data_IF_306860537284
#
_entry.id   IF_306860537284
#
_cell.length_a   1.000
_cell.length_b   1.000
_cell.length_c   1.000
_cell.angle_alpha   90.00
_cell.angle_beta   90.00
_cell.angle_gamma   90.00
#
_symmetry.space_group_name_H-M   'P 1'
#
loop_
_entity.id
_entity.type
_entity.pdbx_description
1 polymer ?
#
# COMPACT_ATOMS: atom_id res chain seq x y z
N UNK A 1 -8.27 -10.10 17.55
CA UNK A 1 -7.60 -9.20 17.49
C UNK A 1 -7.17 -8.51 16.45
N UNK A 2 -7.52 -8.15 15.36
CA UNK A 2 -7.27 -8.16 14.17
C UNK A 2 -6.02 -6.53 14.19
N UNK A 3 -4.90 -6.77 13.48
CA UNK A 3 -4.08 -5.89 13.20
C UNK A 3 -4.40 -4.50 12.64
N UNK A 4 -4.56 -3.63 13.47
CA UNK A 4 -4.86 -2.02 13.12
C UNK A 4 -4.29 -1.27 11.80
N UNK A 5 -3.20 -2.05 11.16
CA UNK A 5 -2.63 -1.14 10.35
C UNK A 5 -2.82 -1.65 8.85
N UNK A 6 -4.23 -2.47 8.69
CA UNK A 6 -4.18 -3.06 7.46
C UNK A 6 -5.42 -2.00 6.67
N UNK A 7 -5.93 -0.82 7.15
CA UNK A 7 -6.58 -0.11 6.98
C UNK A 7 -5.94 0.72 5.76
N UNK A 8 -5.55 0.70 4.93
CA UNK A 8 -5.28 1.21 3.65
C UNK A 8 -5.35 0.35 2.39
N UNK A 9 -5.05 -1.22 3.24
CA UNK A 9 -5.30 -1.87 1.53
C UNK A 9 -6.75 -2.92 1.86
N UNK A 10 -7.74 -3.58 0.72
CA UNK A 10 -8.24 -4.34 0.65
C UNK A 10 -7.92 -5.34 0.30
N UNK A 11 -8.52 -6.59 1.11
CA UNK A 11 -8.34 -8.44 0.89
C UNK A 11 -9.07 -8.51 -0.73
N UNK A 12 -8.70 -8.97 -1.28
CA UNK A 12 -9.05 -9.19 -2.99
C UNK A 12 -8.61 -10.67 -3.52
N UNK A 13 -8.04 -11.34 -2.49
CA UNK A 13 -7.84 -12.72 -2.92
C UNK A 13 -7.67 -13.46 -1.63
N UNK A 14 -8.73 -14.60 -1.24
CA UNK A 14 -8.42 -15.41 0.07
C UNK A 14 -8.78 -16.90 -0.75
N UNK A 15 -7.11 -17.47 -1.07
CA UNK A 15 -7.11 -19.08 -1.14
C UNK A 15 -7.12 -19.84 0.34
N UNK A 16 -8.10 -20.68 0.17
CA UNK A 16 -8.22 -21.77 1.33
C UNK A 16 -8.28 -22.67 0.35
N UNK A 17 -7.70 -24.24 0.71
CA UNK A 17 -7.59 -25.22 0.03
C UNK A 17 -8.66 -26.66 1.00
N UNK A 18 -9.20 -26.19 1.57
CA UNK A 18 -9.95 -26.79 2.88
C UNK A 18 -11.15 -27.73 2.12
N UNK A 19 -11.90 -27.83 0.52
CA UNK A 19 -12.38 -28.15 0.14
C UNK A 19 -11.75 -29.22 -0.93
N UNK A 20 -10.84 -30.27 -0.46
CA UNK A 20 -10.14 -31.36 -0.95
C UNK A 20 -9.53 -30.62 -1.58
N UNK A 21 -8.43 -29.99 -1.40
CA UNK A 21 -7.55 -29.18 -2.70
C UNK A 21 -8.01 -27.97 -3.23
N UNK A 22 -9.30 -27.81 -3.60
CA UNK A 22 -9.87 -26.69 -4.62
C UNK A 22 -9.29 -25.17 -4.10
N UNK A 23 -8.93 -24.40 -5.29
CA UNK A 23 -8.63 -22.96 -4.80
C UNK A 23 -9.81 -22.44 -5.04
N UNK A 24 -10.41 -22.20 -3.64
CA UNK A 24 -11.63 -21.64 -3.88
C UNK A 24 -11.32 -19.92 -2.80
N UNK A 25 -11.84 -19.20 -3.76
CA UNK A 25 -11.28 -17.97 -3.12
C UNK A 25 -12.25 -17.28 -2.30
N UNK A 26 -12.22 -17.05 -0.69
CA UNK A 26 -13.04 -16.78 0.65
C UNK A 26 -13.26 -15.45 0.24
N UNK A 27 -12.36 -14.27 -0.10
CA UNK A 27 -12.60 -12.86 -0.62
C UNK A 27 -14.07 -11.95 -0.97
N UNK A 28 -14.50 -12.48 -1.26
CA UNK A 28 -16.28 -12.70 -1.87
C UNK A 28 -15.45 -11.54 -3.18
N UNK A 29 -14.83 -11.44 -4.32
CA UNK A 29 -14.29 -11.33 -5.35
C UNK A 29 -14.10 -12.32 -6.16
N UNK A 30 -14.74 -13.77 -6.11
CA UNK A 30 -14.87 -14.72 -7.31
C UNK A 30 -13.39 -15.04 -7.92
N UNK A 31 -12.35 -14.95 -7.67
CA UNK A 31 -11.26 -15.19 -7.55
C UNK A 31 -10.38 -16.47 -7.60
N UNK A 32 -11.33 -17.92 -7.72
CA UNK A 32 -10.86 -18.73 -7.61
C UNK A 32 -10.02 -19.66 -8.35
N UNK A 33 -8.93 -20.35 -8.38
CA UNK A 33 -7.93 -20.97 -9.10
C UNK A 33 -8.31 -22.07 -9.81
N UNK A 34 -7.72 -22.33 -11.30
CA UNK A 34 -7.34 -23.23 -11.90
C UNK A 34 -6.11 -24.10 -11.71
N UNK A 35 -6.24 -25.51 -11.00
CA UNK A 35 -4.94 -25.72 -10.28
C UNK A 35 -4.44 -26.97 -11.93
N UNK A 36 -3.41 -27.09 -11.56
CA UNK A 36 -2.56 -28.06 -12.91
C UNK A 36 -1.66 -28.60 -12.04
N UNK A 37 -1.79 -30.50 -12.12
CA UNK A 37 -0.71 -30.93 -11.67
C UNK A 37 -0.64 -30.78 -10.14
N UNK A 38 -1.29 -30.30 -9.38
CA UNK A 38 -1.25 -29.97 -7.51
C UNK A 38 -1.69 -31.28 -6.97
N UNK A 39 -0.98 -31.85 -5.82
CA UNK A 39 -1.37 -32.84 -5.12
C UNK A 39 -2.27 -31.97 -3.58
N UNK A 40 -3.07 -32.42 -3.11
CA UNK A 40 -3.54 -32.41 -1.72
C UNK A 40 -3.34 -32.48 -0.68
N UNK A 41 -2.84 -31.73 0.22
CA UNK A 41 -2.41 -32.22 2.01
C UNK A 41 -3.61 -31.78 2.76
N UNK A 42 -4.47 -32.67 3.17
CA UNK A 42 -5.47 -32.57 4.58
C UNK A 42 -5.34 -31.39 5.61
N UNK A 43 -3.96 -31.78 6.25
CA UNK A 43 -3.42 -31.18 6.94
C UNK A 43 -2.07 -30.30 6.62
N UNK A 44 -2.28 -28.64 6.36
CA UNK A 44 -1.39 -27.94 5.99
C UNK A 44 -0.91 -27.48 6.68
N UNK A 45 -0.40 -26.00 7.00
CA UNK A 45 -0.12 -25.17 8.32
C UNK A 45 -0.28 -25.75 9.76
N UNK A 46 -1.74 -26.15 9.78
CA UNK A 46 -2.80 -26.18 10.85
C UNK A 46 -3.15 -27.64 10.48
N UNK A 47 -4.13 -28.12 11.66
CA UNK A 47 -4.77 -29.46 11.24
C UNK A 47 -6.22 -29.22 10.59
N UNK A 48 -6.32 -29.86 9.45
CA UNK A 48 -7.65 -29.46 8.73
C UNK A 48 -7.64 -27.67 8.49
N UNK A 49 -6.71 -27.05 7.74
CA UNK A 49 -6.33 -26.24 6.95
C UNK A 49 -6.15 -26.75 5.40
N UNK A 50 -5.94 -27.81 4.98
CA UNK A 50 -5.73 -27.89 3.54
C UNK A 50 -4.46 -27.37 2.97
N UNK A 51 -3.88 -27.50 2.09
CA UNK A 51 -2.45 -26.91 1.39
C UNK A 51 -2.12 -27.93 -0.10
N UNK A 52 -2.05 -27.34 -0.70
CA UNK A 52 -1.55 -27.69 -2.12
C UNK A 52 0.09 -27.88 -2.09
N UNK A 53 -0.03 -29.34 -2.45
CA UNK A 53 1.56 -29.75 -2.90
C UNK A 53 1.88 -29.57 -4.26
N UNK A 54 2.98 -28.99 -4.50
CA UNK A 54 3.72 -28.53 -5.69
C UNK A 54 4.75 -29.45 -6.21
N UNK A 55 5.00 -30.25 -7.19
CA UNK A 55 5.96 -31.04 -7.86
C UNK A 55 7.00 -30.49 -8.50
N UNK A 56 7.27 -28.89 -8.94
CA UNK A 56 7.94 -28.63 -9.53
C UNK A 56 7.24 -28.52 -10.87
N UNK A 57 7.71 -28.30 -12.13
CA UNK A 57 7.61 -28.50 -13.78
C UNK A 57 6.09 -27.62 -13.86
N UNK A 58 4.61 -28.43 -14.55
CA UNK A 58 3.79 -28.16 -14.55
C UNK A 58 2.55 -27.31 -13.31
N UNK A 59 3.00 -28.01 -12.35
CA UNK A 59 2.48 -27.68 -10.91
C UNK A 59 1.85 -25.84 -10.80
N UNK A 60 0.95 -25.94 -10.90
CA UNK A 60 0.45 -24.74 -10.75
C UNK A 60 -1.12 -24.47 -9.99
N UNK A 61 -1.43 -23.06 -10.02
CA UNK A 61 -2.55 -22.44 -9.14
C UNK A 61 -2.91 -21.29 -10.43
N UNK A 62 -3.55 -20.80 -11.39
CA UNK A 62 -3.53 -19.76 -12.43
C UNK A 62 -5.30 -19.19 -12.33
N UNK A 63 -5.13 -18.09 -11.90
CA UNK A 63 -6.20 -17.32 -11.32
C UNK A 63 -6.26 -16.18 -12.68
N UNK A 64 -7.70 -16.11 -13.18
CA UNK A 64 -7.80 -15.62 -14.32
C UNK A 64 -7.96 -13.89 -14.29
N UNK A 65 -7.24 -12.70 -15.11
CA UNK A 65 -7.74 -11.45 -14.85
C UNK A 65 -8.95 -11.02 -15.15
N UNK A 66 -9.28 -10.17 -13.99
CA UNK A 66 -10.94 -9.64 -13.63
C UNK A 66 -10.41 -8.36 -13.46
N UNK A 67 -11.39 -7.26 -13.43
CA UNK A 67 -11.25 -5.88 -13.02
C UNK A 67 -10.51 -5.24 -11.46
N UNK A 68 -10.98 -6.78 -10.93
CA UNK A 68 -10.33 -6.29 -9.59
C UNK A 68 -8.93 -6.52 -9.65
N UNK A 69 -7.94 -6.62 -10.63
CA UNK A 69 -6.77 -6.58 -10.97
C UNK A 69 -6.45 -5.55 -11.43
N UNK A 70 -7.02 -4.68 -11.81
CA UNK A 70 -6.74 -3.48 -12.60
C UNK A 70 -6.02 -2.46 -11.51
N UNK A 71 -5.03 -1.67 -11.65
CA UNK A 71 -4.34 -0.65 -10.66
C UNK A 71 -4.37 -1.12 -9.47
N UNK A 72 -3.57 -1.90 -9.02
CA UNK A 72 -3.25 -2.24 -7.80
C UNK A 72 -2.85 -1.36 -7.07
N UNK A 73 -1.91 -0.51 -7.32
CA UNK A 73 -1.11 0.61 -7.04
C UNK A 73 -0.30 -0.09 -5.67
N UNK A 74 -1.13 -0.54 -4.56
CA UNK A 74 -0.28 -1.42 -3.54
C UNK A 74 -0.66 -2.66 -3.36
N UNK A 75 0.63 -3.48 -3.06
CA UNK A 75 -0.01 -5.11 -3.11
C UNK A 75 0.43 -5.50 -1.67
N UNK A 76 -0.53 -6.49 -1.03
CA UNK A 76 0.38 -7.42 0.25
C UNK A 76 -0.17 -8.70 -0.23
N UNK A 77 0.89 -9.41 0.36
CA UNK A 77 0.73 -10.83 -0.38
C UNK A 77 1.45 -11.54 0.91
N UNK A 78 0.47 -12.40 1.74
CA UNK A 78 0.38 -13.64 2.40
C UNK A 78 0.50 -14.79 2.38
N UNK A 79 1.26 -15.55 2.67
CA UNK A 79 1.19 -17.60 2.30
C UNK A 79 1.90 -18.02 3.30
N UNK A 80 1.22 -19.30 3.55
CA UNK A 80 2.25 -20.04 4.70
C UNK A 80 2.72 -21.28 3.24
N UNK A 81 3.68 -21.31 3.61
CA UNK A 81 4.63 -22.32 2.25
C UNK A 81 5.59 -23.11 3.17
N UNK A 82 5.81 -24.56 3.11
CA UNK A 82 6.63 -25.33 3.45
C UNK A 82 7.44 -26.05 1.95
N UNK A 83 9.25 -25.04 1.82
CA UNK A 83 9.27 -25.71 1.13
C UNK A 83 10.60 -26.79 0.95
N UNK A 84 10.73 -27.52 -0.03
CA UNK A 84 11.21 -28.76 0.26
C UNK A 84 12.46 -28.59 -0.66
N UNK A 85 12.61 -27.41 -1.65
CA UNK A 85 13.97 -27.65 -2.38
C UNK A 85 14.53 -26.54 -2.78
N UNK A 86 15.98 -26.14 -3.17
CA UNK A 86 16.31 -24.88 -3.60
C UNK A 86 17.01 -25.19 -4.74
N UNK A 87 17.82 -24.42 -5.16
CA UNK A 87 18.44 -24.56 -6.32
C UNK A 87 18.25 -23.84 -7.78
N UNK A 88 17.03 -23.55 -7.59
CA UNK A 88 16.04 -22.67 -8.74
C UNK A 88 15.28 -21.97 -7.93
N UNK A 89 15.09 -20.60 -8.66
CA UNK A 89 14.03 -19.08 -8.61
C UNK A 89 12.64 -20.32 -8.19
N UNK A 90 12.09 -20.70 -7.04
CA UNK A 90 10.70 -20.91 -7.01
C UNK A 90 9.66 -19.90 -6.15
N UNK A 91 8.80 -19.89 -7.50
CA UNK A 91 7.77 -18.65 -7.52
C UNK A 91 6.42 -18.93 -6.28
N UNK A 92 6.37 -18.04 -5.63
CA UNK A 92 5.02 -18.36 -4.72
C UNK A 92 4.00 -17.56 -5.14
N UNK A 93 3.89 -16.61 -5.38
CA UNK A 93 2.61 -15.57 -5.87
C UNK A 93 3.45 -14.55 -7.11
N UNK A 94 2.94 -14.54 -8.40
CA UNK A 94 3.20 -13.78 -9.52
C UNK A 94 2.05 -13.16 -10.67
N UNK A 95 1.94 -12.06 -10.58
CA UNK A 95 1.15 -11.49 -11.58
C UNK A 95 2.20 -11.16 -12.55
N UNK A 96 1.15 -11.75 -13.98
CA UNK A 96 1.70 -11.53 -15.18
C UNK A 96 1.67 -9.77 -15.45
N UNK A 97 3.63 -9.30 -15.67
CA UNK A 97 4.02 -8.23 -15.45
C UNK A 97 3.78 -6.92 -15.07
N UNK A 98 3.17 -7.55 -13.71
CA UNK A 98 2.43 -6.47 -12.65
C UNK A 98 3.61 -6.84 -10.87
N UNK A 99 3.71 -7.75 -10.48
CA UNK A 99 4.54 -7.78 -9.52
C UNK A 99 5.00 -9.81 -9.49
N UNK A 100 6.17 -9.75 -8.41
CA UNK A 100 6.93 -11.34 -8.67
C UNK A 100 7.22 -11.51 -7.14
N UNK A 101 6.54 -12.56 -6.26
CA UNK A 101 6.97 -13.30 -5.02
C UNK A 101 7.65 -14.01 -5.12
N UNK A 102 8.80 -14.41 -4.77
CA UNK A 102 9.55 -15.78 -5.04
C UNK A 102 10.64 -15.82 -4.12
N UNK A 103 11.17 -17.15 -3.92
CA UNK A 103 12.61 -17.40 -3.35
C UNK A 103 13.28 -18.11 -4.68
N UNK A 104 14.88 -17.26 -3.98
CA UNK A 104 15.47 -16.90 -4.72
C UNK A 104 16.67 -18.68 -4.54
N UNK A 105 17.53 -19.20 -5.81
CA UNK A 105 18.05 -20.21 -5.80
C UNK A 105 18.73 -20.44 -4.22
N UNK A 106 19.22 -19.42 -3.70
CA UNK A 106 19.90 -19.87 -2.54
C UNK A 106 19.47 -19.76 -1.04
N UNK A 107 17.64 -19.51 -1.38
CA UNK A 107 16.71 -19.51 -0.49
C UNK A 107 16.74 -17.86 -0.09
N UNK A 108 17.07 -16.68 -0.39
CA UNK A 108 17.05 -15.42 0.16
C UNK A 108 15.35 -15.52 -0.75
N UNK A 109 14.37 -14.60 0.27
CA UNK A 109 13.37 -14.09 -0.36
C UNK A 109 13.11 -13.23 -1.05
N UNK A 110 12.67 -12.51 -2.12
CA UNK A 110 12.48 -11.79 -3.11
C UNK A 110 11.07 -11.29 -3.44
N UNK A 111 10.92 -9.96 -3.24
CA UNK A 111 9.24 -9.32 -3.67
C UNK A 111 9.90 -8.04 -4.60
N UNK A 112 9.27 -8.46 -5.91
CA UNK A 112 9.67 -7.45 -7.06
C UNK A 112 8.21 -6.78 -7.59
N UNK A 113 8.32 -5.86 -8.10
CA UNK A 113 6.97 -5.39 -9.19
C UNK A 113 7.92 -4.72 -10.55
N UNK A 114 6.97 -4.64 -11.55
CA UNK A 114 6.99 -4.22 -13.01
C UNK A 114 7.27 -2.72 -13.02
N UNK A 115 8.37 -2.08 -12.83
CA UNK A 115 8.54 -0.80 -13.52
C UNK A 115 9.40 -0.24 -14.84
N UNK A 116 8.52 -0.43 -15.95
CA UNK A 116 9.19 -0.44 -16.93
C UNK A 116 9.66 0.97 -17.05
N UNK A 117 9.56 2.32 -16.40
CA UNK A 117 10.46 3.28 -16.32
C UNK A 117 11.50 3.15 -15.73
N UNK A 118 12.08 2.32 -14.51
CA UNK A 118 13.15 2.10 -13.90
C UNK A 118 14.62 1.95 -14.24
N UNK A 119 15.39 3.22 -14.48
CA UNK A 119 16.45 3.18 -15.05
C UNK A 119 17.61 2.62 -14.16
N UNK A 120 17.29 1.92 -12.73
CA UNK A 120 19.14 1.61 -11.97
C UNK A 120 18.47 0.22 -11.31
N UNK A 121 18.98 -0.52 -11.90
CA UNK A 121 19.39 -1.96 -10.96
C UNK A 121 19.05 -2.17 -9.65
N UNK A 122 18.49 -1.99 -8.39
CA UNK A 122 18.53 -2.17 -7.52
C UNK A 122 19.96 -2.96 -6.88
N UNK A 123 19.49 -4.26 -7.75
CA UNK A 123 21.04 -4.91 -6.85
C UNK A 123 21.77 -4.97 -8.75
N UNK A 124 23.27 -6.04 -8.29
CA UNK A 124 24.01 -5.94 -9.80
C UNK A 124 23.30 -7.21 -10.71
N UNK A 125 22.09 -7.50 -10.24
CA UNK A 125 22.05 -9.00 -11.13
C UNK A 125 20.25 -8.98 -11.49
N UNK A 126 19.62 -7.88 -10.98
CA UNK A 126 18.16 -7.34 -11.22
C UNK A 126 17.81 -6.62 -12.61
N UNK A 127 17.20 -7.43 -12.95
CA UNK A 127 16.50 -6.82 -14.79
C UNK A 127 16.08 -5.16 -13.93
N UNK A 128 16.90 -4.32 -14.42
CA UNK A 128 16.05 -2.90 -13.75
C UNK A 128 14.84 -2.73 -13.76
N UNK A 129 14.18 -3.22 -14.78
CA UNK A 129 12.75 -3.43 -15.05
C UNK A 129 11.93 -3.83 -13.99
N UNK A 130 12.14 -4.69 -12.70
CA UNK A 130 11.43 -5.19 -11.86
C UNK A 130 12.36 -4.82 -10.47
N UNK A 131 12.32 -3.59 -10.09
CA UNK A 131 12.86 -3.05 -8.90
C UNK A 131 12.61 -4.13 -7.84
N UNK A 132 12.46 -3.99 -6.16
CA UNK A 132 12.27 -4.52 -5.30
C UNK A 132 13.04 -4.36 -3.73
N UNK A 133 12.85 -5.44 -2.76
CA UNK A 133 13.97 -5.80 -2.03
C UNK A 133 13.77 -7.55 -2.40
N UNK A 134 15.09 -7.96 -1.28
CA UNK A 134 15.16 -9.10 -1.03
C UNK A 134 15.96 -9.30 0.44
N UNK A 135 15.84 -10.71 1.21
CA UNK A 135 16.17 -10.65 2.37
C UNK A 135 17.74 -10.94 2.48
N UNK A 136 18.54 -10.82 1.97
CA UNK A 136 19.80 -10.64 1.48
C UNK A 136 20.18 -9.36 2.99
N UNK A 137 21.63 -9.40 2.97
CA UNK A 137 22.42 -8.32 3.91
C UNK A 137 22.68 -7.03 3.56
N UNK A 138 22.23 -6.52 2.82
CA UNK A 138 21.81 -5.13 1.90
C UNK A 138 20.53 -4.57 2.06
N UNK A 139 19.45 -5.21 2.18
CA UNK A 139 18.15 -4.95 2.64
C UNK A 139 17.33 -5.12 3.55
N UNK A 140 18.67 -6.28 4.12
CA UNK A 140 17.71 -6.02 6.05
C UNK A 140 18.35 -5.33 6.87
N UNK A 141 16.98 -5.05 7.70
CA UNK A 141 17.24 -4.43 8.79
C UNK A 141 18.65 -4.26 9.94
N UNK A 142 18.48 -5.27 10.24
CA UNK A 142 20.04 -6.01 10.74
C UNK A 142 21.28 -6.41 10.27
N UNK A 143 21.37 -6.01 8.65
CA UNK A 143 22.28 -6.05 7.67
C UNK A 143 23.02 -8.06 8.22
N UNK A 144 21.75 -8.84 7.91
CA UNK A 144 21.83 -10.40 8.21
C UNK A 144 21.87 -10.37 6.82
N UNK A 145 22.49 -11.81 6.06
CA UNK A 145 21.20 -12.72 5.49
C UNK A 145 20.33 -13.88 5.99
N UNK A 146 18.76 -13.74 5.78
CA UNK A 146 17.95 -14.12 5.85
C UNK A 146 17.00 -15.31 4.97
N UNK A 147 17.46 -16.52 4.70
CA UNK A 147 16.95 -17.53 4.29
C UNK A 147 15.62 -18.45 4.78
N UNK A 148 14.79 -18.35 3.84
CA UNK A 148 13.62 -19.54 4.12
C UNK A 148 13.89 -20.79 4.39
N UNK A 149 13.48 -21.42 5.48
CA UNK A 149 13.68 -22.58 5.65
C UNK A 149 13.45 -23.71 5.15
N UNK A 150 13.92 -24.73 4.79
CA UNK A 150 13.91 -25.88 4.03
C UNK A 150 12.78 -26.99 5.33
N UNK A 151 11.42 -27.53 5.09
CA UNK A 151 10.77 -28.62 5.28
C UNK A 151 10.12 -28.09 6.85
N UNK A 152 9.73 -26.87 6.68
CA UNK A 152 8.82 -26.37 7.94
C UNK A 152 8.18 -25.12 7.40
N UNK A 153 6.80 -25.33 8.11
CA UNK A 153 6.09 -24.25 7.61
C UNK A 153 6.34 -23.21 8.04
N UNK A 154 5.99 -21.44 7.29
CA UNK A 154 6.85 -20.18 7.33
C UNK A 154 5.47 -19.63 6.57
N UNK A 155 5.15 -18.89 7.40
CA UNK A 155 4.85 -17.58 7.15
C UNK A 155 5.23 -16.60 6.49
N UNK A 156 4.88 -16.21 5.04
CA UNK A 156 5.80 -15.43 4.18
C UNK A 156 5.02 -14.19 4.12
N UNK A 157 5.39 -12.45 3.98
CA UNK A 157 4.96 -11.77 3.60
C UNK A 157 5.68 -10.93 2.50
N UNK A 158 4.72 -10.10 1.56
CA UNK A 158 5.08 -9.13 0.67
C UNK A 158 4.48 -8.21 0.64
N UNK A 159 5.18 -6.64 1.16
CA UNK A 159 4.22 -5.82 1.45
C UNK A 159 4.77 -4.73 -0.11
N UNK A 160 4.10 -4.13 -1.13
CA UNK A 160 4.53 -3.28 -1.41
C UNK A 160 3.77 -2.23 -1.23
N UNK A 161 3.77 -0.52 -0.79
CA UNK A 161 2.84 0.24 0.14
C UNK A 161 2.02 1.07 -1.12
N UNK A 162 2.72 0.56 -2.46
CA UNK A 162 2.25 1.70 -3.68
C UNK A 162 2.65 3.26 -3.66
N UNK A 163 3.86 3.65 -2.68
CA UNK A 163 4.20 5.27 -2.50
C UNK A 163 5.66 4.88 -2.70
N UNK A 164 5.94 4.54 -1.85
CA UNK A 164 7.96 4.03 -1.79
C UNK A 164 8.49 2.80 -0.84
N UNK A 165 7.68 1.83 -0.85
CA UNK A 165 8.36 0.87 0.09
C UNK A 165 7.71 -0.41 -0.40
N UNK A 166 8.98 -1.51 -0.55
CA UNK A 166 9.00 -2.99 -0.29
C UNK A 166 9.41 -3.27 1.03
N UNK A 167 8.46 -4.14 1.66
CA UNK A 167 9.47 -4.81 2.98
C UNK A 167 8.38 -6.31 2.82
N UNK A 168 9.85 -6.81 3.12
CA UNK A 168 9.46 -8.35 3.34
C UNK A 168 9.40 -9.26 4.90
N UNK A 169 8.85 -10.33 5.08
CA UNK A 169 8.36 -10.64 6.71
C UNK A 169 8.78 -12.70 6.27
N UNK A 170 9.59 -13.18 6.81
CA UNK A 170 9.46 -14.39 7.94
C UNK A 170 8.35 -14.23 9.42
N UNK A 171 7.58 -15.33 9.25
CA UNK A 171 6.90 -15.60 10.38
C UNK A 171 7.09 -13.92 11.45
N UNK A 172 6.51 -13.09 10.44
CA UNK A 172 6.23 -11.57 10.68
C UNK A 172 7.10 -10.99 10.78
N UNK A 173 8.56 -11.17 11.07
CA UNK A 173 9.75 -10.86 11.28
C UNK A 173 10.33 -9.81 10.11
N UNK A 174 10.08 -8.49 10.30
CA UNK A 174 10.68 -7.72 8.60
C UNK A 174 12.76 -8.44 8.58
N UNK A 175 12.60 -8.79 7.79
CA UNK A 175 13.93 -9.48 6.76
C UNK A 175 14.31 -8.97 5.38
N UNK A 176 13.53 -7.74 4.85
CA UNK A 176 14.07 -7.01 3.98
C UNK A 176 13.28 -5.58 3.51
N UNK A 177 13.94 -4.67 3.34
CA UNK A 177 13.10 -3.23 2.98
C UNK A 177 13.93 -2.54 1.79
N UNK A 178 13.29 -2.09 1.23
CA UNK A 178 13.58 -1.07 0.56
C UNK A 178 12.76 0.34 0.62
N UNK A 179 13.10 1.18 0.54
CA UNK A 179 12.51 2.33 1.00
C UNK A 179 12.76 3.72 -0.34
N UNK A 180 13.53 3.21 -1.46
CA UNK A 180 14.22 4.02 -2.43
C UNK A 180 13.09 3.83 -3.19
N UNK A 181 11.94 2.71 -3.49
CA UNK A 181 11.01 3.11 -4.29
C UNK A 181 9.79 3.66 -4.85
N UNK A 182 9.90 4.19 -6.01
CA UNK A 182 8.73 5.59 -6.79
C UNK A 182 8.03 5.17 -7.71
N UNK A 183 7.74 4.23 -7.83
CA UNK A 183 6.43 3.78 -8.52
C UNK A 183 5.59 2.56 -8.04
N UNK A 184 4.45 2.45 -8.31
CA UNK A 184 3.10 1.75 -7.86
C UNK A 184 3.01 0.79 -8.80
N UNK A 185 2.54 -0.40 -8.14
CA UNK A 185 2.34 -1.25 -8.64
C UNK A 185 1.41 -1.66 -10.29
N UNK A 186 1.49 -2.08 -10.83
CA UNK A 186 0.74 -1.60 -12.44
C UNK A 186 -0.30 -2.59 -12.66
N UNK A 187 -1.28 -2.31 -13.65
CA UNK A 187 -2.31 -3.96 -14.10
C UNK A 187 -1.31 -5.07 -13.86
N UNK A 188 -2.20 -6.07 -13.53
CA UNK A 188 -1.87 -7.46 -13.73
C UNK A 188 -2.51 -7.41 -15.43
N UNK A 189 -1.42 -8.12 -16.30
CA UNK A 189 -1.37 -8.59 -17.66
C UNK A 189 -2.39 -9.72 -17.79
N UNK A 190 -2.66 -9.87 -19.42
CA UNK A 190 -3.82 -11.07 -19.55
C UNK A 190 -3.35 -12.51 -19.38
N UNK A 191 -2.42 -13.23 -19.11
CA UNK A 191 -2.11 -14.42 -17.83
C UNK A 191 -2.52 -14.48 -16.65
N UNK A 192 -2.74 -13.14 -16.34
CA UNK A 192 -3.74 -13.19 -14.50
C UNK A 192 -2.35 -13.58 -13.53
N UNK A 193 -2.85 -13.93 -12.53
CA UNK A 193 -2.15 -13.97 -11.24
C UNK A 193 -1.70 -15.74 -11.27
N UNK A 194 -0.49 -15.96 -10.97
CA UNK A 194 -0.24 -17.54 -10.50
C UNK A 194 0.50 -18.05 -9.54
N UNK A 195 -0.15 -18.81 -9.12
CA UNK A 195 0.78 -19.67 -7.45
C UNK A 195 1.45 -20.59 -7.57
N UNK A 196 2.43 -20.63 -7.23
CA UNK A 196 3.60 -21.75 -7.45
C UNK A 196 4.18 -22.00 -8.23
N UNK A 197 4.15 -20.69 -9.91
CA UNK A 197 4.52 -21.06 -10.95
C UNK A 197 4.51 -19.78 -11.59
N UNK A 198 5.44 -19.47 -12.56
CA UNK A 198 5.63 -18.34 -13.48
C UNK A 198 4.73 -17.81 -14.29
N UNK A 199 4.15 -16.59 -15.10
CA UNK A 199 2.99 -16.80 -15.87
C UNK A 199 3.53 -17.21 -17.45
N UNK A 200 4.68 -16.77 -18.04
CA UNK A 200 5.41 -17.04 -18.66
C UNK A 200 5.41 -18.84 -19.13
N UNK A 201 6.46 -19.26 -18.93
CA UNK A 201 6.46 -21.10 -19.04
C UNK A 201 7.57 -21.92 -17.46
N UNK A 202 7.59 -22.84 -17.86
CA UNK A 202 7.69 -23.99 -16.67
C UNK A 202 9.30 -23.65 -15.94
N UNK A 203 10.21 -22.64 -16.23
CA UNK A 203 11.29 -22.12 -16.24
C UNK A 203 11.39 -22.13 -14.41
N UNK A 204 10.61 -21.18 -13.65
CA UNK A 204 10.31 -20.83 -12.39
C UNK A 204 9.05 -21.12 -11.97
N UNK A 205 9.43 -22.89 -11.02
CA UNK A 205 8.50 -23.42 -10.52
C UNK A 205 8.46 -23.74 -9.30
N UNK A 206 7.26 -23.52 -8.21
CA UNK A 206 7.50 -24.35 -6.56
C UNK A 206 8.24 -25.30 -6.44
N UNK A 207 8.41 -25.41 -5.29
CA UNK A 207 8.64 -27.20 -5.13
C UNK A 207 8.18 -27.23 -3.40
N UNK A 208 7.09 -27.99 -3.03
CA UNK A 208 6.67 -28.28 -1.58
C UNK A 208 5.54 -27.58 -1.51
N UNK A 209 4.52 -26.96 -0.53
CA UNK A 209 3.37 -26.97 -0.47
C UNK A 209 3.14 -25.69 0.40
N UNK A 210 1.90 -25.39 -0.38
CA UNK A 210 1.45 -23.97 -0.38
C UNK A 210 0.16 -23.74 0.31
N UNK A 211 -0.15 -23.11 1.36
CA UNK A 211 -1.39 -22.85 2.38
C UNK A 211 -1.96 -21.74 2.28
N UNK A 212 -3.28 -21.15 2.44
CA UNK A 212 -3.38 -19.85 2.48
C UNK A 212 -3.17 -18.66 1.83
N UNK A 213 -3.25 -18.27 1.07
CA UNK A 213 -2.58 -17.47 0.01
C UNK A 213 -3.83 -16.32 0.07
N UNK A 214 -3.25 -15.38 0.71
CA UNK A 214 -3.87 -13.97 0.74
C UNK A 214 -3.42 -12.71 -0.38
N UNK A 215 -4.27 -11.98 -0.50
CA UNK A 215 -3.89 -10.88 -1.83
C UNK A 215 -4.13 -9.51 -1.25
N UNK A 216 -4.19 -8.69 -1.09
CA UNK A 216 -4.53 -7.18 -0.93
C UNK A 216 -4.24 -6.09 -1.64
N UNK A 217 -4.97 -5.44 -2.11
CA UNK A 217 -4.50 -4.01 -2.91
C UNK A 217 -4.52 -2.60 -2.39
N UNK A 218 -4.57 -1.68 -2.84
CA UNK A 218 -4.91 -0.02 -2.40
C UNK A 218 -6.56 -0.50 -2.18
N UNK A 219 -6.95 0.27 -1.17
CA UNK A 219 -8.24 0.62 -1.08
C UNK A 219 -8.57 2.07 -1.41
N UNK A 220 -9.46 2.52 -2.67
CA UNK A 220 -9.75 3.67 -3.25
C UNK A 220 -10.50 4.31 -1.76
N UNK A 221 -10.87 3.63 -1.52
CA UNK A 221 -12.57 4.27 0.01
C UNK A 221 -11.93 4.78 0.81
N UNK A 222 -10.60 4.26 1.15
CA UNK A 222 -10.49 4.97 2.26
C UNK A 222 -10.15 6.12 2.73
N UNK A 223 -9.71 6.88 1.85
CA UNK A 223 -9.79 9.20 2.40
C UNK A 223 -11.47 8.92 2.97
N UNK A 224 -12.45 8.12 1.70
CA UNK A 224 -13.69 8.35 2.39
C UNK A 224 -14.30 8.14 3.34
N UNK A 225 -13.43 6.61 3.64
CA UNK A 225 -13.85 6.12 4.64
C UNK A 225 -13.47 6.96 6.21
N UNK A 226 -12.14 7.30 6.20
CA UNK A 226 -11.73 7.77 7.24
C UNK A 226 -11.82 9.41 6.99
N UNK A 227 -12.66 9.97 5.85
CA UNK A 227 -13.73 11.33 6.32
C UNK A 227 -14.67 11.16 7.15
N UNK A 228 -15.60 10.10 6.67
CA UNK A 228 -16.82 9.71 6.84
C UNK A 228 -17.19 9.51 8.19
N UNK A 229 -16.04 8.73 8.95
CA UNK A 229 -15.60 8.19 10.44
C UNK A 229 -16.39 9.39 11.77
N UNK A 230 -15.80 10.49 11.13
CA UNK A 230 -16.58 11.40 11.99
C UNK A 230 -17.42 11.37 12.26
N UNK A 231 -18.52 12.02 13.42
CA UNK A 231 -19.76 11.93 14.08
C UNK A 231 -20.17 13.31 13.45
N UNK A 232 -21.38 13.52 12.78
CA UNK A 232 -22.05 14.16 11.90
C UNK A 232 -23.40 14.13 12.10
N UNK A 233 -23.78 15.59 12.52
CA UNK A 233 -25.47 15.53 12.24
C UNK A 233 -26.03 15.68 11.41
N UNK A 234 -27.27 15.71 10.90
CA UNK A 234 -27.99 15.75 9.72
C UNK A 234 -27.55 17.12 9.28
N UNK A 235 -27.50 18.53 9.86
CA UNK A 235 -26.89 19.80 9.27
C UNK A 235 -25.73 19.69 8.49
N UNK A 236 -24.72 18.85 9.07
CA UNK A 236 -23.36 18.84 8.92
C UNK A 236 -23.10 17.88 7.71
N UNK A 237 -24.23 16.97 7.58
CA UNK A 237 -24.70 15.56 6.58
C UNK A 237 -24.77 16.63 5.26
N UNK A 238 -25.73 17.30 5.43
CA UNK A 238 -26.33 18.27 4.46
C UNK A 238 -24.98 18.92 4.21
N UNK A 239 -24.64 19.83 4.74
CA UNK A 239 -23.28 20.81 4.43
C UNK A 239 -22.50 20.22 3.53
N UNK A 240 -22.14 19.08 4.20
CA UNK A 240 -20.91 18.00 2.81
C UNK A 240 -21.50 17.55 1.56
N UNK A 241 -22.80 17.31 1.40
CA UNK A 241 -23.53 17.14 0.44
C UNK A 241 -23.74 18.10 -0.79
N UNK A 242 -23.88 19.50 -0.17
CA UNK A 242 -24.19 20.68 -0.95
C UNK A 242 -22.24 21.01 -1.19
N UNK A 243 -21.06 20.73 -0.50
CA UNK A 243 -19.83 20.45 -1.20
C UNK A 243 -19.96 20.03 -2.27
N UNK A 244 -20.03 18.61 -1.58
CA UNK A 244 -19.84 17.89 -3.35
C UNK A 244 -20.61 17.81 -4.32
N UNK A 245 -21.72 18.78 -3.94
CA UNK A 245 -22.49 19.03 -5.31
C UNK A 245 -21.84 20.17 -5.98
N UNK A 246 -21.37 21.35 -5.01
CA UNK A 246 -20.74 22.27 -5.75
C UNK A 246 -19.52 21.76 -6.17
N UNK A 247 -18.66 20.52 -6.02
CA UNK A 247 -17.63 20.00 -6.74
C UNK A 247 -17.51 19.42 -7.97
N UNK A 248 -18.80 18.33 -8.10
CA UNK A 248 -19.32 17.79 -9.15
C UNK A 248 -19.92 19.26 -10.34
N UNK A 249 -20.38 20.19 -10.23
CA UNK A 249 -20.42 21.19 -10.80
C UNK A 249 -19.71 21.98 -11.46
N UNK A 250 -18.64 21.81 -10.80
CA UNK A 250 -17.17 22.90 -11.28
C UNK A 250 -16.59 21.87 -12.02
N UNK A 251 -16.40 20.75 -11.60
CA UNK A 251 -15.95 19.16 -12.53
C UNK A 251 -16.55 18.83 -13.94
N UNK A 252 -18.25 19.73 -14.10
CA UNK A 252 -19.15 19.70 -15.22
C UNK A 252 -18.29 20.67 -16.44
N UNK A 253 -17.83 21.59 -15.60
CA UNK A 253 -17.00 22.65 -16.61
C UNK A 253 -15.95 22.64 -16.64
N UNK A 254 -15.35 22.65 -18.21
CA UNK A 254 -13.90 22.09 -18.47
C UNK A 254 -13.14 22.92 -18.72
N UNK A 255 -13.16 24.00 -18.60
CA UNK A 255 -11.41 24.70 -17.69
C UNK A 255 -11.55 24.68 -16.54
N UNK A 256 -12.85 24.70 -15.60
CA UNK A 256 -12.57 24.50 -14.42
C UNK A 256 -11.79 22.99 -13.71
N UNK A 257 -12.53 22.44 -14.58
CA UNK A 257 -12.56 20.79 -14.12
C UNK A 257 -11.00 20.74 -14.38
N UNK A 258 -10.34 21.15 -15.47
CA UNK A 258 -9.15 21.12 -15.94
C UNK A 258 -7.94 21.52 -15.00
N UNK A 259 -8.65 22.94 -14.34
CA UNK A 259 -7.75 23.80 -13.46
C UNK A 259 -7.90 22.87 -11.89
N UNK A 260 -8.78 22.41 -11.66
CA UNK A 260 -8.85 21.84 -10.36
C UNK A 260 -8.15 20.29 -10.08
N UNK A 261 -8.48 19.61 -11.67
CA UNK A 261 -7.92 18.64 -11.21
C UNK A 261 -5.84 18.85 -11.44
N UNK A 262 -5.58 19.49 -12.30
CA UNK A 262 -4.33 20.20 -11.95
C UNK A 262 -3.60 20.59 -10.74
N UNK A 263 -4.31 21.81 -9.82
CA UNK A 263 -3.88 21.87 -8.86
C UNK A 263 -3.93 20.29 -7.14
N UNK A 264 -5.21 19.50 -7.94
CA UNK A 264 -5.34 18.75 -6.78
C UNK A 264 -4.26 17.51 -7.36
N UNK A 265 -3.78 17.45 -8.36
CA UNK A 265 -2.41 16.68 -9.28
C UNK A 265 -1.01 16.93 -8.64
N UNK A 266 -1.19 18.41 -8.71
CA UNK A 266 0.29 19.23 -7.83
C UNK A 266 0.08 19.20 -6.44
N UNK A 267 -0.80 19.40 -5.57
CA UNK A 267 -0.82 18.96 -4.30
C UNK A 267 -0.17 17.48 -3.83
N UNK A 268 -0.93 16.54 -5.04
CA UNK A 268 -0.93 15.58 -4.15
C UNK A 268 0.53 14.77 -4.60
N UNK A 269 1.23 15.33 -5.51
CA UNK A 269 2.69 15.05 -5.63
C UNK A 269 3.83 15.91 -4.78
N UNK A 270 3.07 16.40 -4.42
CA UNK A 270 4.11 17.35 -3.24
C UNK A 270 3.73 16.62 -1.88
N UNK A 271 2.29 15.89 -2.00
CA UNK A 271 2.22 14.84 -0.37
C UNK A 271 2.75 13.89 -0.76
N UNK A 272 3.20 13.48 -1.96
CA UNK A 272 3.70 11.84 -2.30
C UNK A 272 5.12 12.57 -1.88
N UNK A 273 5.91 13.25 -2.34
CA UNK A 273 7.52 13.57 -1.55
C UNK A 273 7.59 13.43 -0.77
N UNK A 274 6.26 14.17 0.09
CA UNK A 274 6.88 14.18 1.89
C UNK A 274 7.09 12.92 2.41
N UNK A 275 5.79 11.90 1.66
CA UNK A 275 5.74 11.03 2.83
C UNK A 275 6.68 10.04 1.75
N UNK A 276 6.92 10.12 0.68
CA UNK A 276 8.49 9.33 0.35
C UNK A 276 9.72 9.54 1.24
N UNK A 277 10.15 10.81 1.34
CA UNK A 277 10.82 11.54 2.40
C UNK A 277 10.76 11.15 3.68
N UNK A 278 9.65 10.81 4.36
CA UNK A 278 9.63 10.41 5.54
C UNK A 278 10.06 8.95 5.54
N UNK A 279 9.26 8.17 4.98
CA UNK A 279 9.06 6.84 4.76
C UNK A 279 11.19 6.54 4.72
N UNK A 280 12.11 6.92 3.54
CA UNK A 280 13.45 6.96 3.20
C UNK A 280 13.77 6.97 4.43
N UNK A 281 13.37 7.29 5.22
CA UNK A 281 14.42 7.75 6.96
C UNK A 281 14.06 5.69 7.51
N UNK A 282 13.54 4.77 7.13
CA UNK A 282 13.54 3.66 7.56
C UNK A 282 12.39 3.54 8.63
N UNK A 283 12.32 1.77 9.15
CA UNK A 283 11.51 1.48 10.09
C UNK A 283 10.76 2.49 11.15
N UNK A 284 11.83 2.89 11.36
CA UNK A 284 11.41 4.09 12.77
C UNK A 284 10.48 4.97 12.93
N UNK A 285 11.29 5.74 11.42
CA UNK A 285 10.65 6.77 11.13
C UNK A 285 9.01 6.35 10.25
N UNK A 286 8.78 5.18 9.66
CA UNK A 286 7.00 4.71 9.31
C UNK A 286 6.51 4.49 10.53
N UNK A 287 7.25 3.86 11.61
CA UNK A 287 6.63 3.24 12.98
C UNK A 287 5.82 4.71 13.82
N UNK A 288 6.55 5.77 13.97
CA UNK A 288 6.58 6.63 14.39
C UNK A 288 5.29 7.50 13.79
N UNK A 289 5.61 7.53 12.17
CA UNK A 289 4.26 8.41 11.47
C UNK A 289 2.85 7.79 11.51
N UNK A 290 3.04 6.03 11.16
CA UNK A 290 2.15 5.56 12.07
C UNK A 290 1.19 5.63 13.00
N UNK A 291 1.83 5.86 14.05
CA UNK A 291 1.58 5.92 15.49
C UNK A 291 0.93 6.96 15.79
N UNK A 292 1.53 8.21 15.12
CA UNK A 292 0.28 9.91 14.69
C UNK A 292 -0.43 9.73 14.19
N UNK A 293 -0.73 9.36 12.76
CA UNK A 293 -1.68 8.75 12.09
C UNK A 293 -2.84 8.53 12.86
N UNK A 294 -2.61 6.96 13.60
CA UNK A 294 -3.54 6.35 14.60
C UNK A 294 -3.91 7.27 15.46
N UNK A 295 -3.58 8.55 16.41
CA UNK A 295 -3.81 9.19 17.34
C UNK A 295 -4.90 9.97 16.40
N UNK A 296 -4.22 10.63 15.23
CA UNK A 296 -4.92 11.62 14.66
C UNK A 296 -6.31 11.01 14.16
N UNK A 297 -6.34 10.01 13.56
CA UNK A 297 -7.86 9.55 13.24
C UNK A 297 -8.61 9.32 14.33
N UNK A 298 -8.17 8.80 15.60
CA UNK A 298 -8.68 8.62 16.97
C UNK A 298 -9.79 9.86 17.05
N UNK A 299 -9.04 11.10 17.22
CA UNK A 299 -9.46 12.15 17.94
C UNK A 299 -10.42 12.48 16.42
N UNK A 300 -10.14 12.39 15.03
CA UNK A 300 -11.24 12.85 14.05
C UNK A 300 -12.43 12.23 13.88
N UNK A 301 -11.94 10.50 14.64
CA UNK A 301 -13.35 9.59 14.19
C UNK A 301 -14.13 9.54 15.62
N UNK A 302 -13.75 11.00 16.20
CA UNK A 302 -14.56 11.07 18.01
C UNK A 302 -15.06 12.36 17.86
N UNK A 303 -14.85 13.24 17.00
CA UNK A 303 -15.55 14.35 16.69
C UNK A 303 -14.78 15.50 17.23
N UNK A 304 -13.49 14.85 18.05
CA UNK A 304 -12.44 16.01 18.50
C UNK A 304 -11.48 16.71 17.56
N UNK A 305 -11.55 17.81 16.50
CA UNK A 305 -10.71 18.27 15.63
C UNK A 305 -10.49 19.62 16.54
N UNK A 306 -10.95 20.67 16.94
CA UNK A 306 -10.90 21.51 17.01
C UNK A 306 -10.17 21.57 18.58
N UNK A 307 -9.99 20.73 19.51
CA UNK A 307 -10.06 20.86 20.59
C UNK A 307 -8.45 21.14 20.85
N UNK A 308 -8.24 20.91 22.22
CA UNK A 308 -6.18 21.31 22.60
C UNK A 308 -5.85 20.04 21.76
N UNK A 309 -6.29 18.88 21.97
CA UNK A 309 -6.23 17.42 21.79
C UNK A 309 -5.36 17.37 20.20
N UNK A 310 -6.18 18.15 19.31
CA UNK A 310 -5.96 17.69 18.46
C UNK A 310 -5.06 18.84 17.88
N UNK A 311 -4.81 20.32 18.62
CA UNK A 311 -3.71 21.16 18.37
C UNK A 311 -2.49 20.72 18.68
N UNK A 312 -2.37 19.64 19.98
CA UNK A 312 -1.20 19.67 20.61
C UNK A 312 -0.84 18.03 19.51
N UNK A 313 -1.42 17.66 18.73
CA UNK A 313 -1.36 16.29 18.29
C UNK A 313 -0.53 17.22 16.80
N UNK A 314 -1.05 18.00 15.97
CA UNK A 314 -0.78 18.50 15.07
C UNK A 314 0.70 19.05 15.12
N UNK A 315 0.97 20.11 16.43
CA UNK A 315 2.25 20.24 17.02
C UNK A 315 3.48 19.12 17.06
N UNK A 316 2.81 18.06 17.44
CA UNK A 316 4.01 17.23 17.69
C UNK A 316 4.24 16.45 16.31
N UNK A 317 3.52 16.40 15.25
CA UNK A 317 3.16 16.10 14.29
C UNK A 317 4.58 16.78 13.27
N UNK A 318 4.07 18.22 13.84
CA UNK A 318 5.02 19.06 12.45
C UNK A 318 6.53 19.12 13.12
N UNK A 319 6.84 19.57 14.29
CA UNK A 319 7.98 19.09 15.35
C UNK A 319 8.92 18.26 15.04
N UNK A 320 8.09 16.81 14.92
CA UNK A 320 8.04 15.65 13.80
C UNK A 320 9.20 15.67 13.08
N UNK A 321 8.43 15.98 11.95
CA UNK A 321 8.53 16.51 10.74
C UNK A 321 10.28 16.95 10.29
N UNK A 322 9.72 18.22 11.16
CA UNK A 322 10.62 19.04 11.11
C UNK A 322 12.37 18.70 11.68
N UNK A 323 12.30 18.09 13.09
CA UNK A 323 13.31 17.48 13.57
C UNK A 323 14.31 15.87 12.09
N UNK A 324 13.13 15.21 11.44
CA UNK A 324 13.37 14.05 10.69
C UNK A 324 13.91 14.85 9.20
N UNK A 325 13.11 15.73 8.66
CA UNK A 325 13.56 16.03 7.56
C UNK A 325 14.19 17.26 7.39
N UNK A 326 14.17 18.27 8.54
CA UNK A 326 15.32 19.45 8.57
C UNK A 326 14.00 20.45 8.12
N UNK A 327 14.16 21.61 8.81
CA UNK A 327 13.27 22.84 8.66
C UNK A 327 13.55 23.27 7.29
N UNK A 328 14.21 23.19 6.33
CA UNK A 328 14.73 24.00 5.04
C UNK A 328 13.49 23.13 4.10
N UNK A 329 13.88 21.49 4.54
CA UNK A 329 13.22 20.67 3.81
C UNK A 329 11.09 21.42 4.14
N UNK A 330 10.80 21.71 5.01
CA UNK A 330 9.86 21.62 5.46
C UNK A 330 9.27 23.31 4.48
N UNK A 331 9.55 24.05 4.74
CA UNK A 331 9.49 25.77 3.54
C UNK A 331 9.30 25.29 2.83
N UNK A 332 10.59 24.42 2.01
CA UNK A 332 10.50 24.18 0.87
C UNK A 332 9.47 23.88 0.01
N UNK A 333 8.54 22.51 0.87
CA UNK A 333 7.68 22.16 1.14
C UNK A 333 6.13 22.62 1.07
N UNK A 334 6.47 23.72 1.92
CA UNK A 334 5.53 24.67 1.75
C UNK A 334 4.96 25.41 0.55
N UNK A 335 6.32 26.06 0.19
CA UNK A 335 6.61 27.23 -0.58
C UNK A 335 5.75 26.24 -2.07
N UNK A 336 6.04 24.59 -2.33
CA UNK A 336 5.72 24.26 -3.63
C UNK A 336 4.13 24.03 -3.11
N UNK A 337 3.45 23.34 -2.26
CA UNK A 337 1.92 23.48 -1.81
C UNK A 337 1.48 25.30 -2.29
N UNK A 338 2.07 25.96 -1.76
CA UNK A 338 1.26 27.49 -1.96
C UNK A 338 1.97 27.59 -4.06
N UNK A 339 3.12 27.39 -4.49
CA UNK A 339 3.16 27.66 -6.02
C UNK A 339 2.09 26.73 -6.41
N UNK A 340 1.65 25.63 -5.98
CA UNK A 340 0.42 24.79 -6.61
C UNK A 340 -0.80 25.54 -6.27
N UNK A 341 -1.17 26.37 -5.19
CA UNK A 341 -2.27 27.14 -4.92
C UNK A 341 -2.78 28.31 -5.38
N UNK A 342 -1.26 29.14 -5.93
CA UNK A 342 -1.45 30.17 -6.85
C UNK A 342 -1.46 29.90 -8.01
N UNK A 343 -0.88 28.81 -8.72
CA UNK A 343 -1.12 28.92 -10.10
C UNK A 343 -2.31 27.86 -10.37
N UNK A 344 -2.59 27.62 -10.04
CA UNK A 344 -3.66 27.13 -10.26
C UNK A 344 -5.16 27.66 -9.76
N UNK A 345 -5.21 28.54 -9.52
CA UNK A 345 -6.45 29.66 -8.90
C UNK A 345 -6.93 28.98 -7.89
N UNK A 346 -6.41 27.72 -6.76
CA UNK A 346 -7.06 27.48 -5.41
C UNK A 346 -7.92 28.17 -4.60
N UNK A 347 -7.94 29.54 -4.77
CA UNK A 347 -8.69 30.86 -3.97
C UNK A 347 -9.90 30.66 -4.85
N UNK A 348 -9.97 30.36 -6.02
CA UNK A 348 -11.22 30.60 -7.20
C UNK A 348 -12.29 29.18 -6.93
N UNK A 349 -10.97 28.52 -6.38
CA UNK A 349 -11.91 26.88 -6.86
C UNK A 349 -11.93 26.50 -5.73
N UNK A 350 -11.86 26.48 -4.59
CA UNK A 350 -11.44 26.26 -3.10
C UNK A 350 -12.48 27.25 -2.04
N UNK A 351 -11.71 28.55 -2.40
CA UNK A 351 -12.29 29.50 -1.42
C UNK A 351 -14.13 29.75 -1.23
N UNK A 352 -14.55 29.68 -2.07
CA UNK A 352 -15.78 29.10 -2.25
C UNK A 352 -16.44 28.18 -1.33
N UNK A 353 -15.63 27.15 -1.64
CA UNK A 353 -16.64 26.19 -0.85
C UNK A 353 -15.74 26.03 0.87
N UNK A 354 -14.54 26.56 0.90
CA UNK A 354 -14.02 26.91 2.21
C UNK A 354 -15.22 27.48 2.88
N UNK A 355 -15.53 29.29 2.20
CA UNK A 355 -16.63 29.68 2.81
C UNK A 355 -18.12 29.21 3.60
N UNK A 356 -18.23 28.59 2.72
CA UNK A 356 -19.52 27.80 2.42
C UNK A 356 -19.46 26.66 3.88
N UNK A 357 -18.20 25.85 4.49
CA UNK A 357 -18.10 25.19 4.90
C UNK A 357 -17.38 26.02 6.33
N UNK A 358 -17.52 26.90 6.32
CA UNK A 358 -17.25 28.14 7.49
C UNK A 358 -18.82 28.12 8.26
N UNK A 359 -19.72 28.42 7.33
CA UNK A 359 -20.82 28.27 7.79
C UNK A 359 -21.76 26.87 8.43
N UNK A 360 -21.42 26.40 7.40
CA UNK A 360 -22.59 24.96 8.30
C UNK A 360 -21.55 23.99 9.21
N UNK A 361 -20.04 23.89 8.76
CA UNK A 361 -19.12 23.21 10.16
C UNK A 361 -18.71 23.46 10.72
N UNK A 362 -18.91 24.22 11.59
CA UNK A 362 -17.93 24.76 12.82
C UNK A 362 -16.87 24.19 12.66
N UNK A 363 -16.38 23.48 13.58
CA UNK A 363 -15.64 22.47 13.92
C UNK A 363 -14.31 22.03 12.80
N UNK A 364 -14.73 22.10 11.62
CA UNK A 364 -13.98 21.79 10.63
C UNK A 364 -13.42 23.37 10.02
N UNK A 365 -14.36 24.37 9.93
CA UNK A 365 -13.41 25.75 10.23
C UNK A 365 -12.75 25.71 11.22
N UNK A 366 -13.08 25.70 12.39
CA UNK A 366 -12.21 25.53 13.29
C UNK A 366 -10.53 25.09 13.20
N UNK A 367 -10.84 23.61 13.07
CA UNK A 367 -9.60 22.87 12.98
C UNK A 367 -8.81 23.12 11.57
N UNK A 368 -9.32 23.88 10.36
CA UNK A 368 -8.67 24.89 9.55
C UNK A 368 -7.62 25.68 9.85
N UNK A 369 -8.69 26.39 10.94
CA UNK A 369 -8.09 27.65 11.54
C UNK A 369 -6.57 27.23 12.24
N UNK A 370 -6.99 25.61 13.04
CA UNK A 370 -5.79 25.48 13.82
C UNK A 370 -4.08 24.87 12.53
N UNK A 371 -4.63 24.38 11.72
CA UNK A 371 -3.72 23.82 10.47
C UNK A 371 -3.17 25.22 10.03
N UNK A 372 -4.17 26.52 9.84
CA UNK A 372 -3.67 27.53 9.07
C UNK A 372 -2.00 28.12 10.24
N UNK A 373 -2.73 28.67 11.01
CA UNK A 373 -2.57 28.64 12.48
C UNK A 373 -0.43 28.17 12.91
N UNK A 374 -0.83 26.79 12.63
CA UNK A 374 0.74 25.85 12.86
C UNK A 374 1.33 26.21 11.57
N UNK A 375 0.96 26.46 10.26
CA UNK A 375 1.94 26.61 8.89
C UNK A 375 2.25 28.33 9.01
N UNK A 376 1.69 29.31 9.63
CA UNK A 376 1.96 30.85 9.50
C UNK A 376 3.31 30.53 9.82
N UNK A 377 4.14 30.32 11.07
CA UNK A 377 5.12 30.40 11.26
C UNK A 377 6.74 29.65 10.52
N UNK A 378 6.44 29.33 9.52
CA UNK A 378 7.30 28.24 8.48
C UNK A 378 6.84 29.24 7.25
N UNK A 379 6.08 30.13 6.95
CA UNK A 379 5.61 30.43 5.94
C UNK A 379 5.67 32.13 5.39
N UNK A 380 6.26 32.43 6.73
CA UNK A 380 6.42 34.15 6.60
C UNK A 380 7.83 34.59 6.96
N UNK A 381 8.63 33.82 6.70
CA UNK A 381 9.75 34.06 6.68
C UNK A 381 10.70 33.81 4.88
#
# INVERSE_FOLDING_TARGET
MQQKGERMLKLILHHTYKLAGEAVDISHNDNHGFRTAVGFLANGMAPASGALQFAGGPSRVRITNKPVWQIPRAVKIETWVRLTALGQRRNLVEGDRSFAFFIHPDGVLWGTFYDPSHLTPPTPNSDPSWPGANSDSLFSPDHLRHTVPLNVWTKLTYLHDGISSVRLYINDTLVGANYGIRASVPSVGPNGIHIGHWPGDDRYTFSGDIDEVKIWKYDPDVPYKQFFCRPMDARQLDCWRQVFDGMADMLADREQSQRFIALMKCIWAAEQELVRAIRSKGETAIKRTASLNARYRRLWCSGKIDGPEMKRLLFEYQRWLIKLLGEEYMRAYNRHIRACWMEYGGEQSIGKLAAHIADCDPDVAAYFKLLMDLWQPILGS
#
